data_IF_240106845950
#
_entry.id   IF_240106845950
#
_cell.length_a   1.000
_cell.length_b   1.000
_cell.length_c   1.000
_cell.angle_alpha   90.00
_cell.angle_beta   90.00
_cell.angle_gamma   90.00
#
_symmetry.space_group_name_H-M   'P 1'
#
loop_
_entity.id
_entity.type
_entity.pdbx_description
1 polymer ?
#
# COMPACT_ATOMS: atom_id res chain seq x y z
N UNK A 1 0.76 15.73 -2.63
CA UNK A 1 -0.53 15.59 -2.28
C UNK A 1 -1.16 13.86 -1.88
N UNK A 2 -1.16 13.82 -0.50
CA UNK A 2 -1.67 12.85 0.16
C UNK A 2 -3.23 12.81 -0.33
N UNK A 3 -3.83 12.19 -0.48
CA UNK A 3 -5.45 11.98 -0.31
C UNK A 3 -5.93 11.17 0.50
N UNK A 4 -6.97 12.17 1.04
CA UNK A 4 -7.75 11.37 2.48
C UNK A 4 -8.21 10.52 2.48
N UNK A 5 -7.76 9.46 2.95
CA UNK A 5 -8.71 7.99 2.68
C UNK A 5 -10.18 8.27 2.91
N UNK A 6 -11.30 8.04 2.71
CA UNK A 6 -12.37 7.51 3.25
C UNK A 6 -12.62 6.55 4.29
N UNK A 7 -13.47 7.03 5.05
CA UNK A 7 -13.49 6.78 6.33
C UNK A 7 -13.21 5.24 6.80
N UNK A 8 -12.80 4.72 7.52
CA UNK A 8 -13.28 3.48 8.02
C UNK A 8 -11.76 2.40 7.57
N UNK A 9 -11.04 2.59 6.59
CA UNK A 9 -9.66 2.07 6.15
C UNK A 9 -8.62 2.05 6.85
N UNK A 10 -7.52 1.19 7.06
CA UNK A 10 -6.80 1.10 7.76
C UNK A 10 -5.34 2.54 6.78
N UNK A 11 -4.91 2.92 7.58
CA UNK A 11 -4.10 4.18 7.01
C UNK A 11 -2.84 3.53 6.26
N UNK A 12 -3.17 3.68 5.11
CA UNK A 12 -1.96 3.37 4.00
C UNK A 12 -1.39 3.92 3.15
N UNK A 13 0.17 4.12 2.61
CA UNK A 13 0.68 4.82 1.68
C UNK A 13 0.96 4.00 0.42
N UNK A 14 0.67 5.00 -0.73
CA UNK A 14 1.14 4.21 -1.77
C UNK A 14 2.56 5.00 -2.59
N UNK A 15 3.09 4.50 -2.72
CA UNK A 15 4.88 4.97 -3.62
C UNK A 15 5.17 4.22 -4.46
N UNK A 16 5.14 5.51 -5.69
CA UNK A 16 5.51 4.81 -6.69
C UNK A 16 7.17 5.50 -7.06
N UNK A 17 7.98 4.40 -7.22
CA UNK A 17 9.73 5.00 -7.54
C UNK A 17 9.76 4.19 -9.42
N UNK A 18 9.98 5.86 -9.96
CA UNK A 18 10.01 5.33 -10.95
C UNK A 18 10.81 5.57 -12.10
N UNK A 19 12.62 5.96 -11.19
CA UNK A 19 13.83 6.06 -11.80
C UNK A 19 14.13 5.29 -12.72
N UNK A 20 14.41 3.66 -12.65
CA UNK A 20 14.36 2.78 -13.68
C UNK A 20 13.38 1.84 -14.28
N UNK A 21 12.47 1.32 -13.25
CA UNK A 21 11.49 0.57 -13.61
C UNK A 21 10.36 1.69 -12.68
N UNK A 22 9.32 1.40 -12.97
CA UNK A 22 7.88 1.35 -12.60
C UNK A 22 7.35 0.73 -11.28
N UNK A 23 8.36 1.25 -10.13
CA UNK A 23 8.12 0.25 -8.97
C UNK A 23 6.85 0.45 -7.83
N UNK A 24 6.12 -0.26 -7.47
CA UNK A 24 5.05 0.21 -6.66
C UNK A 24 5.72 0.02 -5.44
N UNK A 25 4.98 0.39 -4.31
CA UNK A 25 5.38 -0.25 -2.51
C UNK A 25 4.04 0.50 -1.87
N UNK A 26 3.75 -0.50 -1.32
CA UNK A 26 2.67 -0.29 -0.50
C UNK A 26 3.05 -0.41 0.98
N UNK A 27 2.40 0.69 1.99
CA UNK A 27 2.81 0.30 3.46
C UNK A 27 1.15 0.58 3.94
N UNK A 28 1.16 -0.14 4.78
CA UNK A 28 -0.01 -0.57 6.19
C UNK A 28 -0.31 0.24 7.24
N UNK A 29 -0.29 0.66 7.93
CA UNK A 29 -0.09 1.12 9.12
C UNK A 29 -1.82 0.52 9.63
N UNK A 30 -1.04 -0.30 10.30
CA UNK A 30 -2.13 -1.91 10.45
C UNK A 30 -2.42 -1.14 12.56
N UNK A 31 -1.60 -0.34 13.18
CA UNK A 31 -1.53 0.34 14.64
C UNK A 31 -2.25 1.18 14.68
N UNK A 32 -2.48 2.22 13.59
CA UNK A 32 -2.98 3.56 13.56
C UNK A 32 -2.08 4.46 14.36
N UNK A 33 -0.98 3.78 14.93
CA UNK A 33 -0.16 4.57 15.70
C UNK A 33 1.23 5.29 14.56
N UNK A 34 1.06 4.85 13.51
CA UNK A 34 2.54 5.59 12.39
C UNK A 34 3.19 4.38 12.28
N UNK A 35 3.29 3.30 12.34
CA UNK A 35 4.20 1.78 12.36
C UNK A 35 3.54 1.51 10.68
N UNK A 36 4.05 1.97 9.73
CA UNK A 36 3.90 1.62 8.31
C UNK A 36 4.39 0.62 8.02
N UNK A 37 4.17 -0.39 7.88
CA UNK A 37 4.90 -1.36 7.82
C UNK A 37 4.48 -2.37 5.88
N UNK A 38 5.46 -2.29 4.99
CA UNK A 38 5.43 -2.87 3.93
C UNK A 38 4.39 -3.97 4.01
N UNK A 39 3.39 -4.27 2.77
CA UNK A 39 2.84 -5.30 2.68
C UNK A 39 2.54 -5.89 1.16
N UNK A 40 2.68 -4.76 0.33
CA UNK A 40 2.95 -5.33 -0.87
C UNK A 40 4.24 -4.89 -1.95
N UNK A 41 4.50 -4.88 -2.92
CA UNK A 41 5.53 -4.21 -3.80
C UNK A 41 5.53 -5.13 -5.28
N UNK A 42 5.71 -4.44 -6.38
CA UNK A 42 5.80 -5.37 -7.50
C UNK A 42 7.98 -5.35 -7.67
N UNK A 43 8.63 -4.96 -6.49
CA UNK A 43 9.45 -5.57 -6.68
C UNK A 43 10.08 -7.02 -6.23
N UNK A 44 10.71 -7.88 -7.27
CA UNK A 44 10.67 -8.61 -6.79
C UNK A 44 12.03 -8.82 -5.74
N UNK A 45 12.61 -8.11 -5.64
CA UNK A 45 14.04 -7.87 -4.65
C UNK A 45 12.98 -8.41 -3.24
N UNK A 46 11.93 -7.85 -2.71
CA UNK A 46 11.82 -7.64 -2.01
C UNK A 46 9.97 -8.36 -1.59
N UNK A 47 10.15 -9.21 -0.78
CA UNK A 47 8.64 -10.37 -0.06
C UNK A 47 7.54 -9.58 -0.04
N UNK A 48 6.46 -9.61 -0.58
CA UNK A 48 5.44 -8.97 -0.56
C UNK A 48 4.52 -10.34 0.23
N UNK A 49 3.53 -9.71 1.25
CA UNK A 49 2.33 -10.29 1.76
C UNK A 49 1.37 -10.53 0.87
N UNK A 50 1.30 -12.24 0.55
CA UNK A 50 0.17 -12.62 -0.33
C UNK A 50 -1.48 -12.66 0.12
N UNK A 51 -1.23 -12.17 1.80
CA UNK A 51 -2.73 -11.54 1.80
C UNK A 51 -2.82 -10.09 1.65
N UNK A 52 -2.01 -9.68 1.49
CA UNK A 52 -2.42 -8.11 1.75
C UNK A 52 -3.48 -7.23 0.92
N UNK A 53 -4.10 -7.76 0.11
CA UNK A 53 -5.31 -7.50 -0.66
C UNK A 53 -6.41 -7.62 1.01
N UNK A 54 -6.85 -8.34 1.70
CA UNK A 54 -7.36 -8.29 2.80
C UNK A 54 -6.82 -7.92 4.06
N UNK A 55 -5.84 -7.50 3.60
CA UNK A 55 -5.35 -6.17 4.93
C UNK A 55 -5.43 -5.13 4.21
N UNK A 56 -5.96 -4.65 3.02
CA UNK A 56 -6.20 -3.42 3.12
C UNK A 56 -7.52 -3.09 2.86
N UNK A 57 -8.33 -4.34 2.32
CA UNK A 57 -9.52 -4.06 2.36
C UNK A 57 -9.92 -3.80 0.87
N UNK A 58 -11.39 -4.28 0.47
CA UNK A 58 -11.69 -4.27 -0.94
C UNK A 58 -11.13 -3.00 -1.76
N UNK A 59 -11.91 -2.13 -0.73
CA UNK A 59 -12.09 -0.33 -1.52
C UNK A 59 -10.35 -0.05 -2.14
N UNK A 60 -9.48 -0.19 -0.74
CA UNK A 60 -8.36 0.39 -1.13
C UNK A 60 -7.43 -0.44 -2.04
N UNK A 61 -7.50 -1.78 -1.93
CA UNK A 61 -7.26 -2.38 -2.92
C UNK A 61 -7.64 -1.98 -4.74
N UNK A 62 -8.93 -1.63 -4.68
CA UNK A 62 -9.29 -1.01 -6.04
C UNK A 62 -8.67 0.34 -6.24
N UNK A 63 -7.85 1.31 -5.07
CA UNK A 63 -7.50 2.64 -5.63
C UNK A 63 -5.92 1.93 -5.73
N UNK A 64 -5.42 1.10 -4.81
CA UNK A 64 -3.91 0.85 -5.06
C UNK A 64 -3.75 0.32 -6.84
N UNK A 65 -4.36 -0.50 -7.05
CA UNK A 65 -5.05 -1.05 -8.25
C UNK A 65 -4.88 0.25 -10.02
N UNK A 66 -5.79 0.99 -9.21
CA UNK A 66 -6.38 1.98 -10.37
C UNK A 66 -4.98 3.18 -10.34
N UNK A 67 -4.40 3.10 -9.14
CA UNK A 67 -3.16 4.14 -9.12
C UNK A 67 -2.29 3.70 -9.91
#
# INVERSE_FOLDING_TARGET
>A
MQRPQAGNTLPYEVWKYTRNRALKYVFLDQTQFGNYALIWTDDRREPSRPNWQSLLGPEAVQDVERF
#
